data_IF_906950667148
#
_entry.id   IF_906950667148
#
_cell.length_a   1.000
_cell.length_b   1.000
_cell.length_c   1.000
_cell.angle_alpha   90.00
_cell.angle_beta   90.00
_cell.angle_gamma   90.00
#
_symmetry.space_group_name_H-M   'P 1'
#
loop_
_entity.id
_entity.type
_entity.pdbx_description
1 polymer ?
#
# COMPACT_ATOMS: atom_id res chain seq x y z
N UNK A 1 0.68 3.76 19.91
CA UNK A 1 0.08 3.73 18.53
C UNK A 1 1.37 4.14 18.06
N UNK A 2 1.72 4.99 17.82
CA UNK A 2 2.50 5.51 16.89
C UNK A 2 4.04 4.76 16.94
N UNK A 3 4.74 4.40 18.46
CA UNK A 3 5.61 3.21 18.18
C UNK A 3 5.40 1.79 17.59
N UNK A 4 4.08 1.43 17.71
CA UNK A 4 3.42 0.49 17.18
C UNK A 4 3.44 0.07 15.58
N UNK A 5 2.96 1.61 14.90
CA UNK A 5 2.84 1.59 13.52
C UNK A 5 4.60 1.63 13.19
N UNK A 6 5.30 2.24 13.63
CA UNK A 6 7.00 2.40 13.33
C UNK A 6 7.18 1.15 13.72
N UNK A 7 7.21 -0.11 14.32
CA UNK A 7 7.73 -1.28 14.83
C UNK A 7 6.59 -2.16 13.37
N UNK A 8 5.81 -1.76 12.82
CA UNK A 8 5.40 -2.62 11.79
C UNK A 8 6.39 -1.26 10.40
N UNK A 9 6.24 -0.63 10.47
CA UNK A 9 7.66 -0.24 8.79
C UNK A 9 8.71 -0.48 9.19
N UNK A 10 9.35 -0.90 10.62
CA UNK A 10 10.39 -0.83 10.27
C UNK A 10 10.75 -2.72 9.73
N UNK A 11 9.46 -3.56 10.17
CA UNK A 11 9.69 -4.80 10.00
C UNK A 11 9.26 -5.33 8.15
N UNK A 12 7.78 -4.28 7.82
CA UNK A 12 7.50 -4.14 7.06
C UNK A 12 7.79 -5.14 5.54
N UNK A 13 9.72 -5.05 5.54
CA UNK A 13 9.88 -5.94 4.28
C UNK A 13 10.45 -6.99 4.63
N UNK A 14 10.11 -7.67 5.83
CA UNK A 14 11.02 -8.81 6.02
C UNK A 14 10.28 -10.27 5.78
N UNK A 15 9.19 -9.78 5.02
CA UNK A 15 8.41 -11.28 4.65
C UNK A 15 8.44 -11.34 3.05
N UNK A 16 9.07 -9.99 2.32
CA UNK A 16 8.31 -9.48 1.11
C UNK A 16 8.54 -7.96 0.90
N UNK A 17 7.84 -7.29 -0.68
CA UNK A 17 8.00 -6.20 -0.42
C UNK A 17 6.69 -5.63 -0.38
N UNK A 18 6.22 -5.00 1.08
CA UNK A 18 5.46 -4.24 1.17
C UNK A 18 4.92 -3.00 0.27
N UNK A 19 3.64 -2.34 0.10
CA UNK A 19 3.53 -1.07 -0.30
C UNK A 19 2.79 -0.33 0.72
N UNK A 20 3.95 1.22 0.47
CA UNK A 20 2.95 2.13 1.76
C UNK A 20 2.90 3.23 0.79
N UNK A 21 1.24 3.88 1.08
CA UNK A 21 0.69 4.90 0.63
C UNK A 21 1.05 6.22 1.78
N UNK A 22 1.02 7.27 1.40
CA UNK A 22 0.76 8.37 2.38
C UNK A 22 0.16 9.22 1.84
N UNK A 23 -0.48 10.46 2.05
CA UNK A 23 -1.18 11.74 1.94
C UNK A 23 -1.11 12.57 2.98
N UNK A 24 -1.77 13.96 2.81
CA UNK A 24 -1.66 14.42 3.92
C UNK A 24 -2.27 14.27 5.35
N UNK A 25 -3.47 13.35 5.15
CA UNK A 25 -4.71 12.88 5.78
C UNK A 25 -4.70 11.90 6.53
N UNK A 26 -3.47 10.72 5.92
CA UNK A 26 -3.13 9.30 6.29
C UNK A 26 -2.15 8.65 5.87
N UNK A 27 -1.63 7.62 6.27
CA UNK A 27 -0.35 6.49 5.92
C UNK A 27 -1.17 5.18 5.93
N UNK A 28 -1.14 5.03 4.79
CA UNK A 28 -1.97 3.49 4.77
C UNK A 28 -0.61 2.24 3.68
N UNK A 29 -1.10 0.89 4.28
CA UNK A 29 0.01 0.32 4.13
C UNK A 29 -0.37 -1.16 3.62
N UNK A 30 0.22 -1.77 2.61
CA UNK A 30 -0.19 -2.97 2.83
C UNK A 30 1.20 -4.09 2.84
N UNK A 31 1.51 -4.73 3.80
CA UNK A 31 2.41 -5.25 4.44
C UNK A 31 2.58 -7.24 4.08
N UNK A 32 2.97 -7.72 3.86
CA UNK A 32 3.30 -9.25 3.55
C UNK A 32 3.09 -9.71 4.90
N UNK A 33 2.67 -10.95 5.72
CA UNK A 33 2.89 -11.42 6.89
C UNK A 33 3.41 -12.76 6.55
N UNK A 34 3.95 -13.55 5.57
CA UNK A 34 4.87 -14.75 4.75
C UNK A 34 5.20 -14.58 4.03
N UNK A 35 6.66 -15.11 3.94
CA UNK A 35 7.34 -15.03 2.40
C UNK A 35 6.52 -15.80 1.27
N UNK A 36 5.42 -16.49 1.33
CA UNK A 36 4.72 -16.91 -0.13
C UNK A 36 3.69 -15.97 -0.09
N UNK A 37 3.41 -14.63 0.64
CA UNK A 37 2.18 -13.83 -0.04
C UNK A 37 0.83 -13.99 0.05
N UNK A 38 0.49 -15.19 0.88
CA UNK A 38 -0.54 -15.75 1.00
C UNK A 38 -1.81 -14.91 2.04
N UNK A 39 -1.05 -14.56 3.12
CA UNK A 39 -1.47 -12.96 4.20
C UNK A 39 -0.91 -12.24 3.77
N UNK A 40 -1.70 -10.51 4.11
CA UNK A 40 -1.24 -9.57 3.84
C UNK A 40 -1.77 -8.84 5.13
N UNK A 41 -1.17 -8.08 5.83
CA UNK A 41 -1.51 -7.14 6.83
C UNK A 41 -1.70 -5.92 6.47
N UNK A 42 -3.31 -5.05 6.31
CA UNK A 42 -3.69 -3.74 5.87
C UNK A 42 -3.06 -2.87 6.91
N UNK A 43 -2.83 -2.19 7.06
CA UNK A 43 -2.56 -0.87 8.18
C UNK A 43 -2.79 0.76 7.63
N UNK A 44 -3.61 1.46 8.41
CA UNK A 44 -3.78 3.00 8.46
C UNK A 44 -3.39 3.48 9.27
N UNK A 45 -2.84 4.82 9.27
CA UNK A 45 -2.77 5.43 10.23
C UNK A 45 -3.48 6.62 10.09
N UNK A 46 -4.50 7.49 10.61
CA UNK A 46 -4.89 8.62 10.17
C UNK A 46 -4.66 9.63 11.54
N UNK A 47 -4.19 10.96 10.84
CA UNK A 47 -3.43 11.98 12.01
C UNK A 47 -5.05 12.65 12.24
N UNK A 48 -6.02 12.69 11.76
CA UNK A 48 -7.19 13.57 12.61
C UNK A 48 -7.98 12.36 13.47
N UNK A 49 -7.45 11.33 13.96
CA UNK A 49 -8.12 10.82 14.95
C UNK A 49 -6.59 10.12 15.93
N UNK A 50 -6.85 11.18 17.18
CA UNK A 50 -6.29 11.56 18.06
C UNK A 50 -6.48 10.07 18.97
N UNK A 51 -7.21 9.40 19.12
CA UNK A 51 -7.58 8.83 20.53
C UNK A 51 -7.18 7.25 19.91
N UNK A 52 -7.33 6.79 18.60
CA UNK A 52 -7.37 5.60 18.02
C UNK A 52 -6.93 5.89 16.44
N UNK A 53 -5.80 6.31 15.97
CA UNK A 53 -5.56 6.34 14.89
C UNK A 53 -5.00 5.49 14.02
N UNK A 54 -4.86 4.34 14.72
CA UNK A 54 -3.73 3.41 14.34
C UNK A 54 -4.96 2.11 13.89
N UNK A 55 -5.22 1.88 12.44
CA UNK A 55 -5.85 0.52 11.98
C UNK A 55 -4.98 -0.76 11.80
N UNK A 56 -4.81 -2.19 12.15
CA UNK A 56 -4.46 -2.70 11.99
C UNK A 56 -5.38 -4.02 11.45
N UNK A 57 -5.06 -4.86 10.74
CA UNK A 57 -6.53 -5.83 10.00
C UNK A 57 -5.27 -7.12 9.08
N UNK A 58 -5.59 -8.38 9.16
CA UNK A 58 -4.85 -9.38 8.30
C UNK A 58 -5.97 -10.02 8.01
N UNK A 59 -5.70 -10.20 6.12
CA UNK A 59 -6.44 -10.92 5.89
C UNK A 59 -5.66 -11.72 4.31
N UNK A 60 -6.58 -12.76 3.75
CA UNK A 60 -5.88 -13.41 2.45
C UNK A 60 -5.60 -12.81 1.63
N UNK A 61 -4.76 -13.12 0.83
CA UNK A 61 -4.15 -12.04 -0.44
C UNK A 61 -5.05 -11.15 -1.36
N UNK A 62 -6.15 -12.41 -1.70
CA UNK A 62 -7.28 -12.00 -2.79
C UNK A 62 -8.28 -10.97 -2.33
N UNK A 63 -8.18 -11.07 -1.37
CA UNK A 63 -9.25 -10.06 -0.25
C UNK A 63 -8.51 -8.54 -0.09
N UNK A 64 -7.25 -8.94 0.27
CA UNK A 64 -6.14 -7.86 0.49
C UNK A 64 -5.74 -7.02 -0.62
N UNK A 65 -6.17 -7.75 -1.87
CA UNK A 65 -6.16 -7.29 -3.34
C UNK A 65 -7.07 -6.63 -3.85
N UNK A 66 -8.34 -7.14 -3.49
CA UNK A 66 -9.61 -5.85 -3.46
C UNK A 66 -9.13 -4.67 -2.77
N UNK A 67 -9.30 -4.35 -1.40
CA UNK A 67 -8.93 -2.99 -0.77
C UNK A 67 -7.35 -2.69 -1.26
N UNK A 68 -6.44 -2.98 -1.50
CA UNK A 68 -5.77 -2.25 -2.12
C UNK A 68 -5.48 -1.40 -3.66
N UNK A 69 -6.44 -2.23 -4.78
CA UNK A 69 -7.34 -1.93 -5.46
C UNK A 69 -8.23 -0.56 -5.59
N UNK A 70 -8.91 -0.84 -4.14
CA UNK A 70 -9.84 0.19 -3.61
C UNK A 70 -9.11 1.55 -3.44
N UNK A 71 -8.31 1.42 -2.39
CA UNK A 71 -7.41 2.35 -2.10
C UNK A 71 -6.79 2.93 -3.27
N UNK A 72 -5.71 2.28 -3.86
CA UNK A 72 -5.55 3.31 -5.28
C UNK A 72 -6.44 3.76 -6.09
N UNK A 73 -7.28 3.17 -6.12
CA UNK A 73 -8.28 3.57 -7.54
C UNK A 73 -9.36 5.01 -6.94
N UNK A 74 -9.47 4.83 -5.45
CA UNK A 74 -10.09 5.67 -5.12
C UNK A 74 -9.54 6.65 -3.70
N UNK A 75 -9.33 5.87 -3.15
CA UNK A 75 -8.08 6.76 -1.92
C UNK A 75 -7.56 7.66 -2.21
N UNK A 76 -6.35 6.95 -3.01
CA UNK A 76 -5.52 8.18 -3.57
C UNK A 76 -6.01 8.63 -4.94
N UNK A 77 -6.83 8.48 -5.51
CA UNK A 77 -7.83 9.38 -6.37
C UNK A 77 -8.03 11.04 -5.70
N UNK A 78 -8.06 10.96 -4.24
CA UNK A 78 -8.56 12.19 -3.73
C UNK A 78 -7.69 13.18 -3.31
N UNK A 79 -6.29 12.21 -3.37
CA UNK A 79 -4.82 13.72 -3.26
C UNK A 79 -4.03 13.79 -4.48
N UNK A 80 -4.35 13.23 -5.73
CA UNK A 80 -3.58 12.71 -6.62
C UNK A 80 -4.75 13.08 -7.93
N UNK A 81 -4.63 14.61 -8.20
CA UNK A 81 -5.42 14.64 -9.51
C UNK A 81 -5.41 13.80 -11.04
N UNK A 82 -3.75 14.51 -10.86
CA UNK A 82 -3.48 13.89 -12.29
C UNK A 82 -3.36 11.94 -12.58
N UNK A 83 -4.08 11.62 -11.27
CA UNK A 83 -3.97 9.72 -11.05
C UNK A 83 -4.81 9.12 -12.54
N UNK A 84 -3.80 8.39 -13.22
CA UNK A 84 -4.49 7.51 -14.37
C UNK A 84 -4.93 6.74 -14.06
N UNK A 85 -6.44 6.61 -13.61
CA UNK A 85 -6.93 5.19 -13.10
C UNK A 85 -7.44 4.27 -13.78
N UNK A 86 -7.29 4.62 -15.40
CA UNK A 86 -7.64 4.35 -16.28
C UNK A 86 -6.63 3.11 -16.80
N UNK A 87 -5.42 3.44 -16.87
CA UNK A 87 -4.43 2.99 -17.12
C UNK A 87 -4.31 1.52 -15.90
N UNK A 88 -4.35 2.05 -13.97
CA UNK A 88 -4.52 1.30 -13.08
C UNK A 88 -5.26 0.16 -13.60
N UNK A 89 -6.89 -0.04 -14.01
CA UNK A 89 -7.80 -0.76 -14.48
C UNK A 89 -6.95 -1.64 -15.34
N UNK A 90 -7.12 -1.07 -16.44
CA UNK A 90 -5.88 -1.97 -17.63
C UNK A 90 -5.17 -3.29 -17.49
N UNK A 91 -3.98 -2.47 -16.46
CA UNK A 91 -3.32 -3.19 -15.56
C UNK A 91 -3.98 -4.67 -14.76
N UNK A 92 -5.05 -4.06 -13.90
CA UNK A 92 -5.49 -5.21 -12.88
C UNK A 92 -6.35 -6.12 -13.95
N UNK A 93 -6.73 -5.86 -14.63
CA UNK A 93 -7.52 -6.83 -15.99
C UNK A 93 -6.23 -8.36 -16.39
N UNK A 94 -5.46 -7.53 -16.58
CA UNK A 94 -4.18 -8.28 -17.36
C UNK A 94 -4.07 -9.03 -16.02
N UNK A 95 -3.82 -9.26 -15.11
CA UNK A 95 -4.02 -9.97 -13.80
C UNK A 95 -4.87 -10.85 -13.60
N UNK A 96 -6.15 -11.02 -14.42
CA UNK A 96 -7.55 -11.68 -14.35
C UNK A 96 -6.66 -13.43 -14.41
N UNK A 97 -7.09 -14.50 -13.60
CA UNK A 97 -6.77 -15.91 -13.60
C UNK A 97 -5.58 -16.15 -12.96
N UNK A 98 -4.94 -14.84 -12.23
CA UNK A 98 -3.41 -15.20 -11.30
C UNK A 98 -3.48 -15.59 -10.09
N UNK A 99 -3.37 -16.03 -9.17
CA UNK A 99 -3.64 -16.44 -7.97
C UNK A 99 -3.73 -14.89 -7.17
N UNK A 100 -3.81 -14.72 -5.84
CA UNK A 100 -3.88 -13.42 -4.76
C UNK A 100 -2.49 -13.20 -4.37
N UNK A 101 -1.64 -14.10 -4.10
CA UNK A 101 -0.53 -13.65 -4.24
C UNK A 101 0.34 -13.03 -5.32
N UNK A 102 -0.27 -14.02 -6.45
CA UNK A 102 0.27 -13.45 -7.80
C UNK A 102 -0.11 -11.78 -8.06
N UNK A 103 -1.25 -11.83 -7.99
CA UNK A 103 -1.68 -10.36 -7.92
C UNK A 103 -1.26 -9.57 -7.34
N UNK A 104 -0.97 -9.45 -5.96
CA UNK A 104 -0.58 -8.51 -4.98
C UNK A 104 0.66 -8.21 -5.40
N UNK A 105 1.66 -9.19 -5.36
CA UNK A 105 2.83 -9.22 -5.87
C UNK A 105 3.23 -8.25 -6.98
N UNK A 106 2.68 -8.58 -8.11
CA UNK A 106 2.80 -7.71 -9.43
C UNK A 106 2.27 -6.23 -9.44
N UNK A 107 1.17 -6.62 -8.66
CA UNK A 107 0.45 -4.75 -9.00
C UNK A 107 1.52 -3.80 -7.88
N UNK A 108 1.91 -4.11 -6.86
CA UNK A 108 2.85 -3.33 -5.61
C UNK A 108 4.18 -3.40 -6.74
N UNK A 109 4.67 -4.42 -7.70
CA UNK A 109 5.95 -4.37 -7.97
C UNK A 109 5.62 -3.31 -9.21
N UNK A 110 4.24 -3.11 -10.29
CA UNK A 110 4.35 -2.43 -10.96
C UNK A 110 4.20 -0.68 -10.56
N UNK A 111 3.18 -0.72 -9.94
CA UNK A 111 3.44 0.57 -8.93
C UNK A 111 4.83 1.31 -8.39
N UNK A 112 5.53 0.26 -7.91
CA UNK A 112 6.52 0.55 -7.23
C UNK A 112 7.56 1.39 -8.09
N UNK A 113 7.65 0.31 -9.52
CA UNK A 113 9.04 0.72 -10.84
C UNK A 113 8.39 1.66 -11.62
N UNK A 114 6.75 1.60 -11.86
CA UNK A 114 6.21 2.31 -13.24
C UNK A 114 5.52 3.19 -12.42
N UNK A 115 5.13 3.62 -11.81
CA UNK A 115 4.88 5.19 -10.41
C UNK A 115 4.23 6.11 -11.52
N UNK A 116 5.24 6.75 -12.41
CA UNK A 116 4.96 8.06 -12.90
C UNK A 116 4.22 7.44 -14.49
N UNK A 117 4.18 6.35 -14.72
CA UNK A 117 3.13 6.38 -15.28
C UNK A 117 1.60 6.66 -15.25
N UNK A 118 1.79 6.01 -14.25
CA UNK A 118 0.55 6.59 -13.11
C UNK A 118 -0.15 7.84 -12.87
N UNK A 119 1.08 8.48 -12.25
CA UNK A 119 1.24 9.54 -11.59
C UNK A 119 2.67 10.28 -11.32
N UNK A 120 3.12 11.38 -11.36
CA UNK A 120 4.50 12.26 -11.17
C UNK A 120 4.41 12.09 -9.85
N UNK A 121 3.11 12.59 -9.43
CA UNK A 121 3.07 12.86 -8.11
C UNK A 121 2.28 11.32 -6.89
N UNK A 122 2.29 10.52 -7.20
CA UNK A 122 2.13 9.12 -6.83
C UNK A 122 2.91 8.98 -4.92
N UNK A 123 2.31 9.33 -4.08
CA UNK A 123 2.77 9.21 -3.07
C UNK A 123 3.56 7.61 -2.21
N UNK A 124 4.05 7.19 -2.72
CA UNK A 124 4.40 5.87 -2.77
C UNK A 124 5.89 5.86 -1.99
N UNK A 125 6.19 5.05 -1.29
CA UNK A 125 7.68 4.58 -0.56
C UNK A 125 7.93 3.68 -1.74
N UNK A 126 9.59 3.71 -2.20
CA UNK A 126 9.87 2.79 -3.28
C UNK A 126 11.06 1.68 -2.67
N UNK A 127 10.89 2.14 -1.40
CA UNK A 127 12.35 1.05 -0.90
C UNK A 127 12.40 1.36 0.52
N UNK A 128 13.56 0.62 0.92
CA UNK A 128 13.60 0.49 2.36
C UNK A 128 13.96 1.73 3.49
N UNK A 129 14.93 2.17 2.45
CA UNK A 129 15.56 3.63 2.60
C UNK A 129 14.30 5.14 2.83
N UNK A 130 13.37 4.98 1.95
CA UNK A 130 12.39 5.94 2.67
C UNK A 130 11.65 5.49 3.47
N UNK A 131 11.68 4.48 3.90
CA UNK A 131 10.70 4.28 5.43
C UNK A 131 11.02 5.18 6.36
N UNK A 132 11.75 5.81 6.60
CA UNK A 132 12.14 6.82 7.29
C UNK A 132 11.32 8.17 7.38
N UNK A 133 10.26 8.57 5.90
CA UNK A 133 9.71 9.42 5.87
C UNK A 133 8.05 9.38 6.59
N UNK A 134 8.19 8.05 6.19
CA UNK A 134 7.12 7.68 6.83
C UNK A 134 7.02 8.14 8.39
N UNK A 135 8.02 7.55 9.25
CA UNK A 135 8.37 7.68 10.80
C UNK A 135 8.31 9.00 10.75
N UNK A 136 8.79 10.28 10.27
CA UNK A 136 8.94 11.65 10.45
C UNK A 136 7.81 12.62 10.18
N UNK A 137 6.11 11.49 9.49
CA UNK A 137 5.24 12.01 9.47
C UNK A 137 3.85 12.13 11.17
N UNK A 138 4.38 11.10 11.59
CA UNK A 138 3.74 11.05 12.88
C UNK A 138 4.15 11.64 13.84
#
# INVERSE_FOLDING_TARGET
MSEEFKAIIDSSFDNGTPIWLYTDDYIFGMVPVDGNGNRWKEVSYTFAEKDNPLYVTEREANLSFQFLLEEVEKGVSFYVEDLNVLLIKEFTDSLEGKSGPEKMNSFISELMQNSSKYSAALPIVKNKDQLSELKNKL
#
